data_IF_887145903807
#
_entry.id   IF_887145903807
#
_cell.length_a   1.000
_cell.length_b   1.000
_cell.length_c   1.000
_cell.angle_alpha   90.00
_cell.angle_beta   90.00
_cell.angle_gamma   90.00
#
_symmetry.space_group_name_H-M   'P 1'
#
loop_
_entity.id
_entity.type
_entity.pdbx_description
1 polymer ?
#
# COMPACT_ATOMS: atom_id res chain seq x y z
N UNK A 1 8.87 -6.65 -14.09
CA UNK A 1 9.04 -6.32 -12.78
C UNK A 1 9.05 -7.40 -11.85
N UNK A 2 8.88 -6.69 -10.62
CA UNK A 2 8.76 -7.18 -9.64
C UNK A 2 7.66 -7.18 -8.63
N UNK A 3 7.11 -6.18 -9.51
CA UNK A 3 5.60 -6.00 -8.89
C UNK A 3 5.01 -6.67 -8.76
N UNK A 4 3.48 -7.39 -7.68
CA UNK A 4 2.47 -7.99 -8.00
C UNK A 4 1.34 -7.73 -8.80
N UNK A 5 1.72 -8.39 -9.89
CA UNK A 5 0.24 -8.47 -10.59
C UNK A 5 -1.11 -9.04 -9.63
N UNK A 6 -2.36 -8.22 -9.77
CA UNK A 6 -3.46 -8.63 -9.56
C UNK A 6 -4.50 -8.94 -10.84
N UNK A 7 -4.80 -9.75 -11.08
CA UNK A 7 -5.66 -10.20 -12.04
C UNK A 7 -7.52 -10.48 -11.26
N UNK A 8 -8.18 -9.10 -12.24
CA UNK A 8 -9.78 -9.53 -11.65
C UNK A 8 -10.56 -10.50 -12.82
N UNK A 9 -11.26 -10.52 -12.09
CA UNK A 9 -12.46 -11.67 -12.88
C UNK A 9 -13.31 -11.26 -13.88
N UNK A 10 -12.83 -9.60 -14.51
CA UNK A 10 -12.74 -9.46 -15.96
C UNK A 10 -11.93 -9.21 -16.66
N UNK A 11 -10.81 -10.02 -16.09
CA UNK A 11 -9.33 -9.89 -16.65
C UNK A 11 -8.96 -8.40 -16.90
N UNK A 12 -8.77 -7.42 -16.12
CA UNK A 12 -8.19 -6.67 -16.07
C UNK A 12 -7.13 -6.67 -14.70
N UNK A 13 -6.10 -5.92 -15.76
CA UNK A 13 -4.73 -6.42 -14.57
C UNK A 13 -4.47 -4.91 -13.93
N UNK A 14 -3.61 -5.19 -12.70
CA UNK A 14 -3.34 -4.08 -12.04
C UNK A 14 -1.87 -4.70 -11.08
N UNK A 15 -0.87 -3.61 -11.25
CA UNK A 15 0.08 -3.70 -10.34
C UNK A 15 0.86 -3.23 -9.33
N UNK A 16 0.98 -3.75 -8.00
CA UNK A 16 0.93 -3.25 -6.85
C UNK A 16 2.74 -3.33 -6.49
N UNK A 17 3.11 -2.26 -6.21
CA UNK A 17 4.31 -2.38 -6.02
C UNK A 17 5.11 -3.54 -5.11
N UNK A 18 4.24 -3.68 -4.08
CA UNK A 18 4.76 -4.62 -2.92
C UNK A 18 3.74 -5.42 -2.49
N UNK A 19 3.78 -6.24 -2.24
CA UNK A 19 2.53 -7.31 -1.25
C UNK A 19 3.48 -8.46 -0.42
N UNK A 20 2.77 -7.93 0.70
CA UNK A 20 3.33 -8.92 1.93
C UNK A 20 2.73 -9.79 2.33
N UNK A 21 3.01 -10.92 3.56
CA UNK A 21 1.80 -11.41 4.36
C UNK A 21 2.37 -10.92 5.58
N UNK A 22 1.81 -11.25 6.79
CA UNK A 22 2.48 -10.41 7.65
C UNK A 22 1.91 -12.10 8.51
N UNK A 23 2.57 -12.78 9.09
CA UNK A 23 2.40 -14.33 9.22
C UNK A 23 1.88 -13.95 11.00
N UNK A 24 2.74 -13.33 11.48
CA UNK A 24 1.83 -12.81 13.23
C UNK A 24 0.57 -12.46 13.75
N UNK A 25 0.08 -11.29 12.69
CA UNK A 25 -1.28 -11.03 12.50
C UNK A 25 -2.47 -11.30 11.70
N UNK A 26 -1.79 -12.52 11.01
CA UNK A 26 -2.45 -12.67 9.54
C UNK A 26 -3.20 -12.16 8.94
N UNK A 27 -2.48 -11.47 8.27
CA UNK A 27 -3.13 -10.37 7.22
C UNK A 27 -2.65 -9.85 6.03
N UNK A 28 -2.74 -9.75 4.99
CA UNK A 28 -1.88 -9.18 4.02
C UNK A 28 -1.51 -7.70 3.93
N UNK A 29 -0.43 -6.71 3.46
CA UNK A 29 0.22 -5.53 3.73
C UNK A 29 0.16 -5.42 2.83
N UNK A 30 -0.60 -4.61 1.66
CA UNK A 30 -0.30 -4.16 0.35
C UNK A 30 0.82 -2.55 0.65
N UNK A 31 1.80 -2.72 0.10
CA UNK A 31 2.58 -1.34 -0.01
C UNK A 31 2.56 -0.61 -1.32
N UNK A 32 2.55 0.65 -1.63
CA UNK A 32 2.52 1.44 -2.43
C UNK A 32 3.57 2.68 -2.59
N UNK A 33 4.36 3.14 -3.56
CA UNK A 33 5.10 3.94 -3.24
C UNK A 33 5.03 5.32 -4.45
N UNK A 34 5.39 5.96 -3.84
CA UNK A 34 4.86 7.45 -4.44
C UNK A 34 6.70 8.00 -4.41
N UNK A 35 7.13 8.55 -5.09
CA UNK A 35 8.34 9.39 -5.10
C UNK A 35 7.85 10.87 -5.30
N UNK A 36 6.53 11.11 -4.58
CA UNK A 36 6.44 12.55 -4.67
C UNK A 36 5.60 12.75 -3.49
N UNK A 37 5.59 14.22 -3.19
CA UNK A 37 4.85 14.86 -2.01
C UNK A 37 3.24 13.73 -1.39
N UNK A 38 2.98 13.29 -1.18
CA UNK A 38 1.85 12.78 -0.47
C UNK A 38 0.45 13.64 -0.85
N UNK A 39 -0.62 13.27 -1.87
CA UNK A 39 -1.41 13.70 -2.01
C UNK A 39 -3.00 13.18 -1.69
N UNK A 40 -4.06 13.63 -1.41
CA UNK A 40 -5.14 12.76 -1.26
C UNK A 40 -5.53 11.85 -2.02
N UNK A 41 -5.62 11.96 -3.12
CA UNK A 41 -5.86 11.34 -4.15
C UNK A 41 -4.82 9.65 -4.61
N UNK A 42 -4.18 9.81 -4.37
CA UNK A 42 -3.30 9.02 -3.80
C UNK A 42 -3.65 7.61 -2.80
N UNK A 43 -4.48 7.96 -2.25
CA UNK A 43 -5.30 6.99 -1.41
C UNK A 43 -6.49 6.02 -2.02
N UNK A 44 -6.85 6.47 -3.08
CA UNK A 44 -7.74 6.22 -3.75
C UNK A 44 -7.17 5.10 -4.61
N UNK A 45 -5.86 4.55 -4.96
CA UNK A 45 -5.45 3.88 -5.53
C UNK A 45 -4.97 2.66 -4.70
N UNK A 46 -4.45 2.90 -3.33
CA UNK A 46 -4.22 1.90 -2.88
C UNK A 46 -5.41 1.84 -1.59
N UNK A 47 -6.67 2.50 -1.27
CA UNK A 47 -7.98 1.60 -1.21
C UNK A 47 -8.74 0.53 -1.95
N UNK A 48 -8.42 0.61 -3.43
CA UNK A 48 -8.19 -0.15 -4.81
C UNK A 48 -7.79 -1.17 -4.01
N UNK A 49 -6.54 -1.39 -4.43
CA UNK A 49 -5.70 -2.36 -4.18
C UNK A 49 -6.19 -3.08 -2.53
N UNK A 50 -6.18 -2.97 -1.95
CA UNK A 50 -6.78 -3.29 -0.16
C UNK A 50 -7.86 -4.08 -0.45
N UNK A 51 -8.77 -3.04 -0.98
CA UNK A 51 -10.13 -4.34 -1.36
C UNK A 51 -10.11 -5.43 -2.39
N UNK A 52 -9.23 -4.89 -3.06
CA UNK A 52 -8.91 -5.98 -4.12
C UNK A 52 -8.36 -7.65 -3.80
N UNK A 53 -7.39 -7.01 -3.08
CA UNK A 53 -6.14 -8.11 -2.26
C UNK A 53 -7.41 -8.87 -0.96
N UNK A 54 -8.11 -8.08 -0.18
CA UNK A 54 -9.11 -8.96 0.20
C UNK A 54 -10.38 -9.34 -0.70
N UNK A 55 -10.36 -9.18 -1.65
CA UNK A 55 -11.53 -10.17 -2.38
C UNK A 55 -10.80 -11.20 -2.94
N UNK A 56 -9.52 -10.82 -3.67
CA UNK A 56 -9.11 -12.02 -4.49
C UNK A 56 -7.98 -12.90 -4.21
N UNK A 57 -7.53 -12.70 -3.10
CA UNK A 57 -6.17 -13.22 -2.23
C UNK A 57 -6.80 -13.63 -0.51
N UNK A 58 -7.54 -12.88 -0.18
CA UNK A 58 -7.57 -13.00 1.54
C UNK A 58 -8.41 -14.67 1.70
N UNK A 59 -8.16 -15.26 2.37
CA UNK A 59 -8.58 -16.51 2.97
C UNK A 59 -9.11 -16.45 4.26
N UNK A 60 -10.25 -17.55 4.83
CA UNK A 60 -10.38 -18.03 5.71
C UNK A 60 -9.38 -17.70 6.73
N UNK A 61 -10.34 -16.94 7.99
CA UNK A 61 -8.59 -16.88 9.30
C UNK A 61 -8.09 -15.81 8.86
N UNK A 62 -7.69 -14.57 7.62
CA UNK A 62 -7.12 -13.70 8.18
C UNK A 62 -7.86 -12.43 8.17
N UNK A 63 -7.11 -12.04 8.58
CA UNK A 63 -7.89 -10.51 9.23
C UNK A 63 -7.58 -9.64 7.63
N UNK A 64 -8.25 -7.88 7.70
CA UNK A 64 -7.96 -7.21 7.24
C UNK A 64 -7.16 -7.13 6.75
N UNK A 65 -6.92 -6.71 5.38
CA UNK A 65 -5.21 -6.27 4.54
C UNK A 65 -5.31 -4.75 4.84
N UNK A 66 -4.03 -4.52 5.85
CA UNK A 66 -3.56 -3.31 5.72
C UNK A 66 -3.09 -2.48 4.76
N UNK A 67 -2.89 -1.62 4.21
CA UNK A 67 -2.20 -0.55 3.04
C UNK A 67 -1.31 0.55 3.71
N UNK A 68 -0.32 0.33 3.06
CA UNK A 68 0.77 1.52 3.60
C UNK A 68 1.20 2.29 2.33
N UNK A 69 0.88 3.42 2.23
CA UNK A 69 1.57 4.14 1.28
C UNK A 69 3.13 4.78 1.56
N UNK A 70 4.47 4.93 0.63
CA UNK A 70 5.27 5.40 1.29
C UNK A 70 5.88 6.94 0.14
N UNK A 71 5.73 7.67 0.65
CA UNK A 71 5.84 9.45 0.14
C UNK A 71 7.81 9.75 0.20
N UNK A 72 7.86 10.75 -0.64
CA UNK A 72 8.77 11.64 -0.52
C UNK A 72 8.73 12.11 0.85
N UNK A 73 7.63 13.12 0.48
CA UNK A 73 6.93 13.98 1.76
C UNK A 73 5.93 13.61 2.01
N UNK A 74 5.35 14.18 2.93
CA UNK A 74 4.29 14.29 3.34
C UNK A 74 3.47 15.14 4.76
N UNK A 75 2.51 16.18 4.73
CA UNK A 75 1.92 16.91 5.27
C UNK A 75 1.28 16.35 6.25
N UNK A 76 1.34 16.32 7.72
CA UNK A 76 0.60 15.62 8.86
C UNK A 76 -1.13 16.14 8.98
N UNK A 77 -0.54 17.48 8.68
CA UNK A 77 -2.72 17.74 8.37
C UNK A 77 -3.71 17.24 7.32
N UNK A 78 -2.45 17.22 6.33
CA UNK A 78 -3.58 16.50 5.20
C UNK A 78 -3.50 15.16 5.03
N UNK A 79 -2.81 14.56 5.66
CA UNK A 79 -2.44 12.94 5.57
C UNK A 79 -4.18 12.32 6.68
N UNK A 80 -3.64 13.27 8.18
CA UNK A 80 -4.77 12.87 9.04
C UNK A 80 -5.85 13.83 8.74
N UNK A 81 -6.22 14.48 7.70
CA UNK A 81 -7.89 14.78 7.48
C UNK A 81 -8.42 14.30 6.20
N UNK A 82 -7.25 13.08 5.59
CA UNK A 82 -7.54 12.42 4.23
C UNK A 82 -8.30 11.02 5.09
N UNK A 83 -7.18 10.39 6.20
CA UNK A 83 -7.75 9.61 6.90
C UNK A 83 -8.54 9.54 8.35
N UNK A 84 -9.22 10.65 8.79
CA UNK A 84 -10.08 10.86 9.73
C UNK A 84 -10.99 9.97 10.01
N UNK A 85 -11.96 9.66 8.34
CA UNK A 85 -13.04 8.91 8.78
C UNK A 85 -13.17 7.66 8.01
N UNK A 86 -11.71 7.67 7.82
CA UNK A 86 -11.85 5.99 7.23
C UNK A 86 -11.74 4.68 8.13
N UNK A 87 -12.70 3.80 7.59
CA UNK A 87 -12.60 2.28 8.25
C UNK A 87 -11.44 1.41 7.89
N UNK A 88 -11.07 1.54 6.78
CA UNK A 88 -9.95 0.70 6.58
C UNK A 88 -8.12 0.95 6.95
N UNK A 89 -6.95 -0.06 7.37
CA UNK A 89 -6.22 -0.02 7.87
C UNK A 89 -5.47 1.02 7.16
N UNK A 90 -5.33 2.28 7.04
CA UNK A 90 -4.22 2.77 5.98
C UNK A 90 -3.23 3.34 7.30
N UNK A 91 -2.22 3.51 5.98
CA UNK A 91 -0.88 4.58 6.78
C UNK A 91 0.08 5.28 5.78
N UNK A 92 0.32 6.21 6.01
CA UNK A 92 1.32 7.05 4.86
C UNK A 92 2.56 7.37 5.57
N UNK A 93 3.58 7.41 5.13
CA UNK A 93 5.10 7.15 5.66
C UNK A 93 5.94 7.63 4.96
N UNK A 94 7.17 8.43 5.42
CA UNK A 94 7.93 9.14 4.63
C UNK A 94 8.84 8.18 4.74
N UNK A 95 9.71 7.41 3.33
CA UNK A 95 10.32 6.44 3.17
C UNK A 95 11.45 6.34 3.81
N UNK A 96 11.94 7.78 4.36
CA UNK A 96 13.31 7.88 5.03
C UNK A 96 13.00 6.82 6.65
N UNK A 97 12.13 6.90 6.93
CA UNK A 97 11.69 6.24 7.85
C UNK A 97 11.02 4.67 8.14
N UNK A 98 10.97 3.66 6.93
CA UNK A 98 10.98 2.89 6.34
C UNK A 98 12.55 1.96 6.36
N UNK A 99 12.29 0.66 7.16
CA UNK A 99 13.63 -0.39 7.36
C UNK A 99 12.77 -1.31 6.73
N UNK A 100 13.77 -2.66 6.20
CA UNK A 100 13.48 -3.69 5.83
C UNK A 100 12.83 -3.66 4.49
N UNK A 101 13.46 -2.90 3.31
CA UNK A 101 12.48 -3.26 2.05
C UNK A 101 13.60 -3.92 1.35
N UNK A 102 12.36 -4.44 0.56
CA UNK A 102 13.07 -5.33 -0.55
C UNK A 102 14.17 -4.05 -1.64
N UNK A 103 15.02 -4.74 -1.99
CA UNK A 103 16.12 -3.80 -2.52
C UNK A 103 15.21 -3.07 -3.70
N UNK A 104 14.79 -3.50 -4.60
CA UNK A 104 14.63 -2.66 -5.65
C UNK A 104 13.09 -1.55 -5.18
N UNK A 105 13.00 -1.85 -4.20
CA UNK A 105 11.76 -1.01 -3.59
C UNK A 105 13.06 0.92 -2.92
N UNK A 106 13.75 -0.31 -2.50
CA UNK A 106 14.91 0.76 -1.71
C UNK A 106 15.15 1.93 -2.93
N UNK A 107 15.73 1.24 -4.27
CA UNK A 107 16.23 1.98 -5.38
C UNK A 107 15.23 2.86 -5.85
N UNK A 108 14.13 2.27 -5.77
CA UNK A 108 12.64 3.33 -6.15
C UNK A 108 12.86 4.54 -5.36
N UNK A 109 12.91 4.56 -3.97
CA UNK A 109 12.36 5.27 -3.05
C UNK A 109 14.08 6.58 -3.49
N UNK A 110 15.26 5.56 -3.66
CA UNK A 110 16.70 6.84 -4.21
C UNK A 110 16.51 7.81 -5.09
N UNK A 111 15.68 6.88 -6.52
CA UNK A 111 15.73 7.46 -7.19
C UNK A 111 15.58 9.28 -7.37
N UNK A 112 14.70 9.64 -5.97
CA UNK A 112 14.78 11.02 -5.82
C UNK A 112 14.92 11.45 -4.86
#
# INVERSE_FOLDING_TARGET
>A
GKEYKLTTPTNEEFFIDLLMYHTKIHCYVVIEVKVVKFKPEHLGQLMFYVNAVDKLERIEGDNDTIGLLLCKDADKFVVETTLEKSLMKLGVSKYKLIEELPEYLERRLKEK
#
